data_IF_461861242639
#
_entry.id   IF_461861242639
#
_cell.length_a   1.000
_cell.length_b   1.000
_cell.length_c   1.000
_cell.angle_alpha   90.00
_cell.angle_beta   90.00
_cell.angle_gamma   90.00
#
_symmetry.space_group_name_H-M   'P 1'
#
loop_
_entity.id
_entity.type
_entity.pdbx_description
1 polymer ?
#
# COMPACT_ATOMS: atom_id res chain seq x y z
N UNK A 1 20.62 3.86 -24.15
CA UNK A 1 19.72 3.96 -23.12
C UNK A 1 18.52 3.68 -23.14
N UNK A 2 18.07 2.38 -23.99
CA UNK A 2 16.50 2.82 -24.36
C UNK A 2 15.85 2.78 -22.60
N UNK A 3 15.11 3.86 -23.27
CA UNK A 3 13.67 4.21 -21.47
C UNK A 3 12.81 3.06 -21.51
N UNK A 4 12.64 2.27 -20.61
CA UNK A 4 11.57 0.99 -20.58
C UNK A 4 10.42 2.21 -20.46
N UNK A 5 9.33 1.92 -21.37
CA UNK A 5 8.33 2.98 -20.75
C UNK A 5 7.90 2.47 -19.32
N UNK A 6 7.99 3.61 -18.85
CA UNK A 6 6.86 3.95 -17.29
C UNK A 6 5.57 3.60 -17.30
N UNK A 7 4.93 2.18 -17.21
CA UNK A 7 3.45 2.07 -17.37
C UNK A 7 3.38 2.01 -15.77
N UNK A 8 2.67 3.25 -15.00
CA UNK A 8 1.63 3.23 -13.95
C UNK A 8 0.61 2.46 -14.58
N UNK A 9 0.11 1.39 -13.85
CA UNK A 9 -1.03 0.92 -13.26
C UNK A 9 -1.01 1.50 -11.92
N UNK A 10 -2.33 1.99 -11.57
CA UNK A 10 -3.25 2.45 -10.40
C UNK A 10 -3.90 1.39 -9.60
N UNK A 11 -3.29 0.96 -8.35
CA UNK A 11 -3.98 -0.47 -7.49
C UNK A 11 -4.72 0.88 -6.44
N UNK A 12 -6.46 1.03 -6.88
CA UNK A 12 -6.74 1.13 -5.92
C UNK A 12 -6.83 0.48 -4.47
N UNK A 13 -6.71 0.39 -3.62
CA UNK A 13 -6.61 -0.52 -2.06
C UNK A 13 -7.89 0.05 -1.66
N UNK A 14 -8.87 -0.77 -2.23
CA UNK A 14 -10.60 -0.26 -1.42
C UNK A 14 -11.32 -1.07 -0.40
N UNK A 15 -10.34 -2.07 0.02
CA UNK A 15 -10.78 -3.09 0.97
C UNK A 15 -9.69 -3.48 2.11
N UNK A 16 -9.84 -3.30 3.45
CA UNK A 16 -9.03 -3.28 4.32
C UNK A 16 -7.44 -4.27 4.03
N UNK A 17 -6.50 -3.72 4.49
CA UNK A 17 -5.00 -4.24 3.56
C UNK A 17 -4.70 -5.08 5.26
N UNK A 18 -4.39 -6.16 4.85
CA UNK A 18 -3.39 -6.91 5.99
C UNK A 18 -2.00 -6.59 5.94
N UNK A 19 -1.33 -6.52 6.89
CA UNK A 19 0.45 -5.77 6.98
C UNK A 19 1.02 -7.24 7.97
N UNK A 20 1.63 -7.63 7.33
CA UNK A 20 2.72 -8.63 8.15
C UNK A 20 4.10 -8.87 8.18
N UNK A 21 4.87 -8.46 8.79
CA UNK A 21 6.63 -8.86 9.05
C UNK A 21 6.91 -10.38 8.88
N UNK A 22 7.51 -10.91 7.71
CA UNK A 22 8.39 -12.56 7.87
C UNK A 22 9.22 -12.11 8.89
N UNK A 23 9.23 -12.76 10.14
CA UNK A 23 10.66 -12.54 10.84
C UNK A 23 12.23 -13.80 10.05
N UNK A 24 11.74 -13.99 8.73
CA UNK A 24 12.72 -15.49 8.83
C UNK A 24 13.60 -14.74 7.87
N UNK A 25 12.43 -14.06 6.86
CA UNK A 25 13.19 -12.92 5.59
C UNK A 25 13.16 -11.33 5.72
N UNK A 26 12.83 -10.83 6.99
CA UNK A 26 12.59 -9.78 7.14
C UNK A 26 11.59 -8.50 6.37
N UNK A 27 10.94 -9.84 5.06
CA UNK A 27 9.80 -9.54 4.14
C UNK A 27 8.14 -8.27 4.83
N UNK A 28 8.32 -7.59 4.52
CA UNK A 28 7.19 -6.71 5.01
C UNK A 28 6.11 -7.49 3.75
N UNK A 29 4.70 -8.01 4.01
CA UNK A 29 3.87 -8.36 3.58
C UNK A 29 2.69 -7.80 3.50
N UNK A 30 2.37 -7.04 2.14
CA UNK A 30 0.67 -6.47 2.31
C UNK A 30 0.06 -7.65 1.72
N UNK A 31 -1.48 -7.41 2.11
CA UNK A 31 -2.25 -8.50 1.38
C UNK A 31 -4.03 -7.57 1.81
N UNK A 32 -4.29 -7.51 0.05
CA UNK A 32 -6.01 -7.22 -0.13
C UNK A 32 -6.42 -7.88 -1.02
N UNK A 33 -7.54 -8.11 -0.98
CA UNK A 33 -8.39 -8.00 -1.91
C UNK A 33 -9.05 -7.01 -3.04
N UNK A 34 -8.89 -7.00 -4.44
CA UNK A 34 -9.68 -6.46 -4.97
C UNK A 34 -9.94 -6.81 -6.38
N UNK A 35 -10.98 -6.17 -6.72
CA UNK A 35 -12.05 -6.19 -7.73
C UNK A 35 -11.74 -6.06 -8.80
N UNK A 36 -11.01 -7.32 -10.33
CA UNK A 36 -10.56 -7.25 -11.28
C UNK A 36 -11.76 -7.73 -12.43
N UNK A 37 -12.48 -6.61 -13.43
CA UNK A 37 -13.28 -7.30 -13.92
C UNK A 37 -14.57 -7.58 -12.97
N UNK A 38 -14.91 -8.46 -12.90
CA UNK A 38 -16.06 -9.68 -12.37
C UNK A 38 -15.54 -10.34 -10.98
N UNK A 39 -14.29 -10.34 -11.21
CA UNK A 39 -13.85 -11.15 -9.78
C UNK A 39 -13.04 -10.78 -8.67
N UNK A 40 -13.09 -10.86 -7.65
CA UNK A 40 -12.26 -10.88 -6.37
C UNK A 40 -11.24 -11.69 -6.22
N UNK A 41 -9.96 -11.24 -6.72
CA UNK A 41 -8.56 -11.58 -6.58
C UNK A 41 -7.59 -11.15 -5.28
N UNK A 42 -7.11 -11.95 -4.65
CA UNK A 42 -6.10 -12.14 -3.80
C UNK A 42 -4.48 -11.02 -4.31
N UNK A 43 -4.59 -10.05 -3.67
CA UNK A 43 -3.21 -9.40 -3.86
C UNK A 43 -2.58 -9.56 -3.06
N UNK A 44 -0.89 -9.79 -3.17
CA UNK A 44 -0.14 -10.22 -2.30
C UNK A 44 1.13 -9.41 -2.58
N UNK A 45 1.27 -8.09 -1.96
CA UNK A 45 2.79 -7.52 -2.13
C UNK A 45 3.90 -7.71 -1.35
N UNK A 46 5.31 -8.02 -1.83
CA UNK A 46 6.30 -8.18 -0.99
C UNK A 46 7.23 -7.21 -1.24
N UNK A 47 7.78 -6.30 0.22
CA UNK A 47 8.94 -5.82 0.26
C UNK A 47 10.15 -6.20 0.88
N UNK A 48 11.00 -6.50 0.18
CA UNK A 48 12.41 -6.54 0.65
C UNK A 48 12.79 -5.87 1.71
N UNK A 49 13.55 -5.94 2.73
CA UNK A 49 13.70 -5.09 3.84
C UNK A 49 14.52 -3.63 3.74
N UNK A 50 14.90 -3.91 2.33
CA UNK A 50 15.61 -2.54 1.74
C UNK A 50 14.59 -1.28 1.29
N UNK A 51 13.43 -1.81 0.53
CA UNK A 51 12.43 -1.15 0.70
C UNK A 51 11.84 -0.82 1.74
N UNK A 52 11.70 -1.64 2.32
CA UNK A 52 10.33 -1.61 3.81
C UNK A 52 11.52 -0.77 4.56
N UNK A 53 12.66 -0.31 4.76
CA UNK A 53 13.38 0.61 5.39
C UNK A 53 13.73 2.06 4.70
N UNK A 54 13.08 2.18 3.65
CA UNK A 54 12.69 3.53 3.09
C UNK A 54 10.83 3.91 3.24
N UNK A 55 10.48 2.84 3.53
CA UNK A 55 9.04 2.99 3.92
C UNK A 55 8.70 3.92 5.32
N UNK A 56 9.70 2.97 6.08
CA UNK A 56 9.86 3.23 7.75
C UNK A 56 10.35 4.41 7.78
N UNK A 57 11.36 4.64 6.63
CA UNK A 57 11.60 6.26 7.28
C UNK A 57 11.00 7.43 6.96
N UNK A 58 9.60 7.06 6.12
CA UNK A 58 8.74 7.99 5.56
C UNK A 58 7.69 8.17 6.50
N UNK A 59 7.35 6.94 7.24
CA UNK A 59 6.22 6.96 7.70
C UNK A 59 6.13 7.89 9.00
N UNK A 60 6.85 8.58 9.98
CA UNK A 60 6.65 9.31 10.58
C UNK A 60 6.47 10.52 10.47
N UNK A 61 6.75 10.85 9.88
CA UNK A 61 6.98 12.41 8.86
C UNK A 61 5.14 12.23 8.00
N UNK A 62 4.58 11.10 7.48
CA UNK A 62 3.37 11.27 7.32
C UNK A 62 2.38 11.19 8.63
N UNK A 63 2.66 10.27 9.38
CA UNK A 63 1.70 10.74 10.69
C UNK A 63 1.70 12.03 11.33
N UNK A 64 2.61 12.45 11.46
CA UNK A 64 2.89 13.77 11.68
C UNK A 64 2.03 15.14 10.98
N UNK A 65 2.45 15.04 9.66
CA UNK A 65 1.72 16.26 9.07
C UNK A 65 0.63 15.63 8.15
N UNK A 66 0.40 14.50 7.85
CA UNK A 66 -0.39 13.57 6.77
C UNK A 66 -1.66 13.22 7.14
N UNK A 67 -1.56 12.77 8.82
CA UNK A 67 -2.65 11.88 9.22
C UNK A 67 -4.25 12.61 9.55
N UNK A 68 -4.26 13.68 9.71
CA UNK A 68 -5.55 14.61 9.84
C UNK A 68 -6.26 14.83 8.50
N UNK A 69 -5.27 15.14 7.32
CA UNK A 69 -5.87 14.90 5.95
C UNK A 69 -5.81 13.51 5.58
N UNK A 70 -5.15 12.08 6.12
CA UNK A 70 -5.94 10.85 5.74
C UNK A 70 -7.14 10.95 6.44
N UNK A 71 -7.57 11.53 7.56
CA UNK A 71 -8.63 11.14 8.91
C UNK A 71 -10.22 11.79 8.26
N UNK A 72 -9.58 13.33 7.71
CA UNK A 72 -11.02 13.95 6.81
C UNK A 72 -11.54 13.13 5.75
N UNK A 73 -10.69 12.82 4.73
CA UNK A 73 -10.84 11.93 3.61
C UNK A 73 -11.91 10.73 3.75
N UNK A 74 -11.31 10.21 4.90
CA UNK A 74 -11.77 8.53 5.25
C UNK A 74 -13.20 8.78 5.39
N UNK A 75 -13.48 9.93 6.08
CA UNK A 75 -14.70 10.41 7.19
C UNK A 75 -15.89 10.57 5.69
N UNK A 76 -15.24 11.25 4.70
CA UNK A 76 -15.86 11.68 3.60
C UNK A 76 -16.69 10.60 2.48
N UNK A 77 -15.34 9.41 2.62
CA UNK A 77 -15.54 8.21 1.98
C UNK A 77 -17.05 7.34 2.14
N UNK A 78 -17.20 7.68 4.02
CA UNK A 78 -17.68 6.53 4.38
C UNK A 78 -19.46 7.24 4.19
N UNK A 79 -19.76 8.04 3.74
CA UNK A 79 -20.57 9.51 3.71
C UNK A 79 -21.34 9.47 2.46
N UNK A 80 -20.70 7.94 1.43
CA UNK A 80 -20.99 8.17 0.01
C UNK A 80 -21.08 6.72 -0.56
#
# INVERSE_FOLDING_TARGET
MDEIPEMTFPIGLTHPLKVSLNPNTGELVFECFQLIGDKTQKFRFLMEPKAALTLLSVLPEIQRVGAHIIEEKAKLSYLQ
#
